data_IF_667861314513
#
_entry.id   IF_667861314513
#
_cell.length_a   1.000
_cell.length_b   1.000
_cell.length_c   1.000
_cell.angle_alpha   90.00
_cell.angle_beta   90.00
_cell.angle_gamma   90.00
#
_symmetry.space_group_name_H-M   'P 1'
#
loop_
_entity.id
_entity.type
_entity.pdbx_description
1 polymer ?
#
# COMPACT_ATOMS: atom_id res chain seq x y z
N UNK A 1 -25.60 5.76 18.55
CA UNK A 1 -26.37 5.67 17.04
C UNK A 1 -26.03 4.36 16.40
N UNK A 2 -26.90 3.62 16.46
CA UNK A 2 -26.39 2.50 15.24
C UNK A 2 -25.98 2.75 14.45
N UNK A 3 -25.55 1.46 13.52
CA UNK A 3 -24.85 1.14 11.67
C UNK A 3 -26.38 1.52 11.05
N UNK A 4 -26.44 2.66 10.26
CA UNK A 4 -27.74 2.42 9.27
C UNK A 4 -27.27 1.71 7.66
N UNK A 5 -28.37 0.39 8.09
CA UNK A 5 -28.28 -0.81 6.93
C UNK A 5 -28.36 0.02 5.51
N UNK A 6 -29.46 0.65 6.02
CA UNK A 6 -29.70 1.52 4.30
C UNK A 6 -28.72 1.71 3.36
N UNK A 7 -27.17 2.18 3.75
CA UNK A 7 -26.10 2.22 2.77
C UNK A 7 -25.12 1.17 2.42
N UNK A 8 -25.88 -0.16 3.01
CA UNK A 8 -25.17 -1.25 2.44
C UNK A 8 -25.17 -1.22 0.73
N UNK A 9 -23.95 -1.19 0.09
CA UNK A 9 -24.49 -1.76 -1.46
C UNK A 9 -24.20 -0.41 -2.25
N UNK A 10 -24.06 0.86 -1.37
CA UNK A 10 -24.01 2.35 -1.91
C UNK A 10 -22.14 1.71 -2.30
N UNK A 11 -22.48 2.67 -3.60
CA UNK A 11 -20.84 2.88 -4.27
C UNK A 11 -20.64 4.74 -4.30
N UNK A 12 -19.40 4.83 -3.89
CA UNK A 12 -18.22 6.36 -3.78
C UNK A 12 -17.82 6.33 -5.18
N UNK A 13 -17.76 7.64 -5.58
CA UNK A 13 -17.11 7.69 -6.97
C UNK A 13 -15.81 7.76 -6.66
N UNK A 14 -14.62 7.17 -7.54
CA UNK A 14 -13.36 7.26 -7.44
C UNK A 14 -12.80 8.27 -7.08
N UNK A 15 -11.78 8.68 -5.83
CA UNK A 15 -10.75 9.59 -5.93
C UNK A 15 -10.14 9.67 -6.75
N UNK A 16 -9.03 10.43 -6.87
CA UNK A 16 -7.58 10.84 -7.56
C UNK A 16 -6.74 9.68 -7.66
N UNK A 17 -6.11 8.92 -8.47
CA UNK A 17 -5.45 7.96 -8.55
C UNK A 17 -4.10 8.33 -7.41
N UNK A 18 -3.62 7.34 -6.48
CA UNK A 18 -2.58 7.78 -6.09
C UNK A 18 -1.57 7.07 -6.14
N UNK A 19 -0.35 7.87 -6.52
CA UNK A 19 1.19 7.49 -6.97
C UNK A 19 1.76 6.40 -5.87
N UNK A 20 2.02 5.46 -5.99
CA UNK A 20 3.21 4.72 -5.10
C UNK A 20 4.38 4.67 -5.26
N UNK A 21 4.77 5.76 -4.39
CA UNK A 21 6.07 6.63 -4.43
C UNK A 21 7.65 5.25 -3.56
N UNK A 22 8.51 4.90 -4.11
CA UNK A 22 9.65 4.05 -3.29
C UNK A 22 9.84 4.78 -1.70
N UNK A 23 9.97 5.98 -1.53
CA UNK A 23 10.19 6.51 -0.22
C UNK A 23 8.97 6.68 0.31
N UNK A 24 7.45 6.28 0.11
CA UNK A 24 7.03 6.47 0.88
C UNK A 24 6.93 4.84 1.26
N UNK A 25 7.30 3.33 0.21
CA UNK A 25 6.98 2.20 0.87
C UNK A 25 8.04 1.86 1.70
N UNK A 26 9.27 2.89 1.76
CA UNK A 26 10.63 2.44 2.28
C UNK A 26 9.85 3.11 3.85
N UNK A 27 9.42 4.14 4.25
CA UNK A 27 8.89 4.85 5.37
C UNK A 27 7.93 3.82 6.30
N UNK A 28 6.72 3.46 5.23
CA UNK A 28 6.46 2.18 5.68
C UNK A 28 6.23 0.87 5.75
N UNK A 29 7.09 0.77 5.51
CA UNK A 29 7.92 -0.56 6.06
C UNK A 29 8.43 -0.79 7.08
N UNK A 30 9.52 0.69 7.58
CA UNK A 30 9.91 1.27 8.73
C UNK A 30 8.92 1.35 9.87
N UNK A 31 7.56 1.89 9.44
CA UNK A 31 6.98 2.13 10.52
C UNK A 31 5.51 0.67 11.07
N UNK A 32 5.89 -0.16 9.63
CA UNK A 32 5.46 -1.37 10.13
C UNK A 32 6.07 -2.84 10.29
N UNK A 33 7.29 -2.82 10.22
CA UNK A 33 8.65 -3.62 11.06
C UNK A 33 8.93 -4.46 9.80
N UNK A 34 8.07 -3.92 8.55
CA UNK A 34 8.25 -5.10 7.09
C UNK A 34 10.27 -4.72 6.95
N UNK A 35 10.68 -5.72 7.86
CA UNK A 35 11.77 -5.79 7.09
C UNK A 35 12.57 -6.65 5.90
N UNK A 36 11.80 -6.99 5.31
CA UNK A 36 12.15 -7.75 3.81
C UNK A 36 12.86 -6.39 2.66
N UNK A 37 14.32 -6.80 2.55
CA UNK A 37 14.68 -5.96 1.40
C UNK A 37 13.97 -5.33 0.10
N UNK A 38 13.15 -6.29 -0.28
CA UNK A 38 12.07 -5.87 -1.64
C UNK A 38 11.21 -4.96 -1.37
N UNK A 39 10.87 -4.18 -0.07
CA UNK A 39 10.86 -3.06 0.14
C UNK A 39 11.54 -1.74 0.09
N UNK A 40 13.10 -2.12 0.17
CA UNK A 40 14.06 -0.84 -0.08
C UNK A 40 14.91 -0.92 -0.68
N UNK A 41 15.00 -1.93 -1.53
CA UNK A 41 16.42 -2.57 -2.26
C UNK A 41 16.00 -2.89 -3.68
N UNK A 42 16.09 -2.18 -4.81
CA UNK A 42 15.12 -2.04 -6.28
C UNK A 42 16.40 -3.63 -6.87
N UNK A 43 17.17 -3.68 -6.43
CA UNK A 43 17.92 -4.93 -6.58
C UNK A 43 17.36 -6.42 -6.14
N UNK A 44 17.41 -6.69 -4.79
CA UNK A 44 16.40 -7.66 -4.26
C UNK A 44 15.20 -7.86 -4.87
N UNK A 45 14.20 -6.83 -5.02
CA UNK A 45 13.16 -6.59 -5.54
C UNK A 45 13.16 -7.22 -7.24
N UNK A 46 14.22 -6.86 -7.85
CA UNK A 46 14.62 -7.33 -9.29
C UNK A 46 15.22 -9.22 -9.17
N UNK A 47 15.86 -9.32 -8.18
CA UNK A 47 15.85 -10.79 -7.98
C UNK A 47 14.95 -11.94 -7.91
N UNK A 48 13.56 -10.99 -7.09
CA UNK A 48 12.78 -11.69 -6.91
C UNK A 48 11.71 -11.49 -8.44
N UNK A 49 11.88 -11.26 -9.67
CA UNK A 49 11.05 -11.02 -10.46
C UNK A 49 10.41 -9.67 -10.64
N UNK A 50 10.24 -8.80 -9.25
CA UNK A 50 9.53 -7.46 -9.62
C UNK A 50 10.21 -6.16 -10.62
N UNK A 51 9.87 -5.64 -11.26
CA UNK A 51 10.11 -4.39 -11.76
C UNK A 51 10.62 -3.83 -10.79
N UNK A 52 10.57 -3.09 -9.41
CA UNK A 52 11.29 -2.22 -8.68
C UNK A 52 10.41 -2.78 -7.12
N UNK A 53 10.93 -1.75 -6.58
CA UNK A 53 10.60 -2.29 -4.60
C UNK A 53 9.11 -2.50 -4.78
N UNK A 54 8.69 -3.60 -3.63
CA UNK A 54 7.25 -4.02 -3.98
C UNK A 54 6.65 -3.03 -2.16
N UNK A 55 5.14 -2.92 -2.28
CA UNK A 55 4.70 -2.14 -1.30
C UNK A 55 4.72 -3.15 -0.23
N UNK A 56 5.10 -3.20 1.06
CA UNK A 56 4.23 -4.08 2.40
C UNK A 56 3.42 -4.57 1.80
N UNK A 57 2.33 -5.60 2.36
CA UNK A 57 1.14 -6.15 2.22
C UNK A 57 -0.15 -5.35 2.82
N UNK A 58 0.18 -4.47 3.95
CA UNK A 58 -1.11 -3.44 4.32
C UNK A 58 -0.81 -2.06 3.86
N UNK A 59 0.18 -1.85 2.91
CA UNK A 59 0.62 -0.71 2.42
C UNK A 59 -0.64 0.20 1.87
N UNK A 60 -1.60 -0.59 1.20
CA UNK A 60 -3.26 -0.35 0.58
C UNK A 60 -3.84 0.84 1.93
N UNK A 61 -3.87 0.65 3.31
CA UNK A 61 -4.45 1.10 4.45
C UNK A 61 -4.29 3.12 4.04
N UNK A 62 -3.01 3.53 3.14
CA UNK A 62 -2.96 4.65 3.27
C UNK A 62 -3.93 5.54 2.24
N UNK A 63 -4.34 4.63 1.32
CA UNK A 63 -5.65 5.07 0.12
C UNK A 63 -6.52 5.36 1.17
N UNK A 64 -7.16 4.45 2.15
CA UNK A 64 -8.09 4.64 2.66
C UNK A 64 -9.11 5.53 3.13
#
# INVERSE_FOLDING_TARGET
>A
MPVDVGYAGRQYPPTAAYEVGRQKLQEFADAVGASHQAHTDPSVARSLGYPDVIAPPTFAVVVA
#
